data_IF_091697640077
#
_entry.id   IF_091697640077
#
_cell.length_a   1.000
_cell.length_b   1.000
_cell.length_c   1.000
_cell.angle_alpha   90.00
_cell.angle_beta   90.00
_cell.angle_gamma   90.00
#
_symmetry.space_group_name_H-M   'P 1'
#
loop_
_entity.id
_entity.type
_entity.pdbx_description
1 polymer ?
#
# COMPACT_ATOMS: atom_id res chain seq x y z
N UNK A 1 22.84 -26.49 -41.34
CA UNK A 1 21.96 -25.03 -41.30
C UNK A 1 20.96 -25.09 -40.21
N UNK A 2 20.93 -25.40 -39.13
CA UNK A 2 19.92 -25.48 -37.88
C UNK A 2 20.05 -24.46 -37.03
N UNK A 3 18.66 -24.03 -36.97
CA UNK A 3 18.29 -23.34 -35.52
C UNK A 3 19.22 -21.91 -35.22
N UNK A 4 18.81 -20.81 -34.59
CA UNK A 4 18.74 -20.11 -33.30
C UNK A 4 17.33 -19.40 -33.07
N UNK A 5 16.59 -19.82 -32.17
CA UNK A 5 15.91 -18.75 -31.50
C UNK A 5 14.65 -17.82 -31.67
N UNK A 6 13.64 -18.52 -31.98
CA UNK A 6 12.27 -17.68 -31.52
C UNK A 6 12.19 -17.70 -30.02
N UNK A 7 12.85 -15.67 -29.48
CA UNK A 7 12.14 -15.66 -28.22
C UNK A 7 11.24 -15.62 -28.06
N UNK A 8 10.32 -16.87 -27.32
CA UNK A 8 9.16 -16.62 -26.72
C UNK A 8 9.33 -16.05 -25.53
N UNK A 9 9.19 -14.78 -26.03
CA UNK A 9 8.68 -13.54 -24.91
C UNK A 9 7.46 -14.22 -24.06
N UNK A 10 7.82 -15.27 -23.16
CA UNK A 10 6.94 -15.59 -22.26
C UNK A 10 6.50 -14.30 -20.94
N UNK A 11 5.35 -13.45 -21.51
CA UNK A 11 4.92 -12.54 -20.87
C UNK A 11 4.10 -13.46 -19.44
N UNK A 12 5.25 -13.79 -18.80
CA UNK A 12 4.71 -14.06 -17.25
C UNK A 12 3.25 -13.39 -16.33
N UNK A 13 2.37 -13.37 -16.76
CA UNK A 13 1.55 -12.72 -16.14
C UNK A 13 1.07 -12.92 -14.81
N UNK A 14 1.12 -12.26 -13.44
CA UNK A 14 1.40 -12.51 -12.31
C UNK A 14 0.02 -12.59 -11.75
N UNK A 15 -0.30 -13.95 -11.64
CA UNK A 15 -1.60 -14.06 -11.16
C UNK A 15 -2.60 -12.98 -10.14
N UNK A 16 -3.52 -12.91 -9.96
CA UNK A 16 -4.37 -12.10 -8.84
C UNK A 16 -4.37 -12.85 -7.82
N UNK A 17 -4.42 -14.21 -7.97
CA UNK A 17 -3.90 -14.72 -6.40
C UNK A 17 -3.24 -15.79 -6.88
N UNK A 18 -1.90 -15.90 -6.26
CA UNK A 18 -0.99 -16.51 -5.85
C UNK A 18 -1.33 -17.99 -5.44
N UNK A 19 -1.54 -19.68 -6.46
CA UNK A 19 -1.84 -20.46 -6.45
C UNK A 19 -0.92 -21.30 -5.12
N UNK A 20 0.45 -21.08 -5.15
CA UNK A 20 1.23 -21.59 -4.80
C UNK A 20 1.12 -21.16 -3.23
N UNK A 21 0.88 -20.00 -2.52
CA UNK A 21 0.28 -19.44 -1.36
C UNK A 21 -0.75 -20.22 -1.11
N UNK A 22 -2.34 -20.17 -1.77
CA UNK A 22 -3.25 -20.94 -1.66
C UNK A 22 -2.92 -22.55 -1.17
N UNK A 23 -2.39 -23.00 -1.65
CA UNK A 23 -2.47 -24.78 -1.47
C UNK A 23 -1.23 -24.77 -0.39
N UNK A 24 0.22 -23.78 0.21
CA UNK A 24 0.36 -24.11 1.77
C UNK A 24 -0.66 -23.13 2.79
N UNK A 25 -1.25 -22.40 2.41
CA UNK A 25 -2.30 -21.93 3.17
C UNK A 25 -3.24 -23.14 3.85
N UNK A 26 -3.50 -23.60 2.86
CA UNK A 26 -4.96 -25.48 2.70
C UNK A 26 -4.27 -26.30 3.42
N UNK A 27 -2.25 -26.65 3.24
CA UNK A 27 -2.04 -27.46 3.98
C UNK A 27 -1.39 -27.17 5.32
N UNK A 28 -0.94 -25.99 5.92
CA UNK A 28 -1.09 -25.27 7.13
C UNK A 28 -1.55 -25.25 7.67
N UNK A 29 -3.37 -24.65 7.31
CA UNK A 29 -4.62 -24.22 7.71
C UNK A 29 -5.34 -25.11 7.50
N UNK A 30 -6.39 -25.27 8.09
CA UNK A 30 -7.74 -26.40 7.67
C UNK A 30 -8.44 -25.50 5.92
N UNK A 31 -8.91 -25.71 5.21
CA UNK A 31 -9.27 -25.14 3.98
C UNK A 31 -9.98 -24.15 3.98
N UNK A 32 -11.02 -24.28 5.54
CA UNK A 32 -12.07 -23.27 5.88
C UNK A 32 -10.79 -22.21 6.33
N UNK A 33 -10.16 -22.05 7.05
CA UNK A 33 -9.72 -20.86 7.81
C UNK A 33 -9.01 -20.16 6.48
N UNK A 34 -8.38 -21.30 5.93
CA UNK A 34 -7.42 -20.67 4.72
C UNK A 34 -8.00 -19.74 3.76
N UNK A 35 -9.49 -20.11 3.64
CA UNK A 35 -10.54 -19.60 2.61
C UNK A 35 -11.31 -18.22 4.00
N UNK A 36 -11.60 -18.32 5.10
CA UNK A 36 -11.81 -16.84 6.09
C UNK A 36 -10.90 -15.97 6.33
N UNK A 37 -9.15 -16.41 5.88
CA UNK A 37 -8.74 -15.28 5.94
C UNK A 37 -8.50 -14.12 4.75
N UNK A 38 -8.59 -15.21 3.72
CA UNK A 38 -9.02 -14.52 2.28
C UNK A 38 -10.31 -13.70 2.23
N UNK A 39 -11.60 -14.05 2.80
CA UNK A 39 -12.37 -13.22 2.85
C UNK A 39 -12.18 -11.76 3.93
N UNK A 40 -11.79 -12.70 4.88
CA UNK A 40 -11.25 -11.25 5.73
C UNK A 40 -10.18 -10.28 5.29
N UNK A 41 -9.29 -10.67 4.52
CA UNK A 41 -8.55 -9.66 4.07
C UNK A 41 -9.36 -8.93 2.75
N UNK A 42 -10.04 -9.72 1.73
CA UNK A 42 -11.02 -9.28 0.71
C UNK A 42 -12.13 -7.88 1.33
N UNK A 43 -12.66 -8.14 2.65
CA UNK A 43 -14.00 -7.33 3.20
C UNK A 43 -12.73 -5.90 3.65
N UNK A 44 -11.59 -5.76 4.06
CA UNK A 44 -10.50 -5.00 4.46
C UNK A 44 -10.00 -4.03 3.34
N UNK A 45 -10.19 -4.66 2.21
CA UNK A 45 -9.35 -3.88 1.52
C UNK A 45 -9.98 -3.10 0.96
N UNK A 46 -10.75 -2.22 1.08
CA UNK A 46 -11.44 -0.82 0.94
C UNK A 46 -10.88 -0.01 1.90
N UNK A 47 -11.17 -0.26 3.02
CA UNK A 47 -10.69 0.41 4.31
C UNK A 47 -9.63 0.53 3.83
N UNK A 48 -8.59 -0.33 3.93
CA UNK A 48 -7.32 0.21 4.00
C UNK A 48 -6.61 0.80 3.20
N UNK A 49 -7.11 0.79 1.75
CA UNK A 49 -6.96 1.82 0.61
C UNK A 49 -7.38 3.66 1.02
N UNK A 50 -8.47 3.29 1.44
CA UNK A 50 -9.10 4.54 1.69
C UNK A 50 -7.85 5.23 3.33
N UNK A 51 -7.43 4.38 3.80
CA UNK A 51 -6.39 4.30 5.01
C UNK A 51 -5.28 5.10 3.99
N UNK A 52 -4.69 4.20 3.76
CA UNK A 52 -3.53 4.52 2.56
C UNK A 52 -3.91 5.97 1.80
N UNK A 53 -4.76 6.01 1.16
CA UNK A 53 -5.02 7.76 0.47
C UNK A 53 -5.26 8.53 1.15
N UNK A 54 -5.61 8.72 2.54
CA UNK A 54 -5.19 9.65 3.69
C UNK A 54 -4.78 9.86 4.36
N UNK A 55 -3.93 9.02 4.53
CA UNK A 55 -1.93 9.12 5.49
C UNK A 55 -0.93 9.82 4.20
N UNK A 56 -1.25 9.06 3.07
CA UNK A 56 -0.43 9.94 1.78
C UNK A 56 -0.41 11.29 1.38
N UNK A 57 -1.73 11.61 1.51
CA UNK A 57 -2.43 12.93 0.96
C UNK A 57 -2.11 13.82 2.29
N UNK A 58 -1.86 13.43 3.18
CA UNK A 58 -1.79 13.89 4.13
C UNK A 58 -0.43 14.17 4.58
N UNK A 59 0.61 13.20 4.67
CA UNK A 59 1.98 13.64 4.69
C UNK A 59 2.37 14.34 3.05
N UNK A 60 1.95 14.33 1.83
CA UNK A 60 1.82 15.28 1.01
C UNK A 60 2.04 16.92 1.20
N UNK A 61 0.74 16.89 1.68
CA UNK A 61 -0.08 18.88 2.36
C UNK A 61 1.20 18.81 3.04
N UNK A 62 1.57 18.27 4.41
CA UNK A 62 2.75 18.33 5.10
C UNK A 62 4.07 19.14 4.62
N UNK A 63 4.47 17.83 3.43
CA UNK A 63 5.93 18.26 2.70
C UNK A 63 5.64 19.32 1.76
N UNK A 64 4.35 20.28 1.44
CA UNK A 64 4.43 21.37 1.15
C UNK A 64 4.35 22.33 1.76
N UNK A 65 5.79 22.87 2.41
CA UNK A 65 5.65 24.13 3.02
C UNK A 65 5.19 25.40 1.93
N UNK A 66 4.14 26.49 2.44
CA UNK A 66 3.57 27.23 1.85
C UNK A 66 4.91 27.90 1.15
N UNK A 67 5.26 28.16 0.04
CA UNK A 67 6.30 28.73 -0.67
C UNK A 67 5.78 29.93 -1.08
N UNK A 68 4.63 30.66 -0.55
CA UNK A 68 3.63 31.81 -1.27
C UNK A 68 3.77 33.07 -0.10
N UNK A 69 4.24 32.69 1.38
CA UNK A 69 3.91 33.73 2.28
C UNK A 69 5.13 34.43 2.82
N UNK A 70 6.48 34.78 1.78
CA UNK A 70 7.84 35.23 2.32
C UNK A 70 8.15 35.98 1.40
N UNK A 71 7.16 37.09 0.76
CA UNK A 71 7.71 38.09 0.10
C UNK A 71 7.44 39.79 0.56
N UNK A 72 6.56 39.67 1.98
CA UNK A 72 6.20 40.65 2.23
C UNK A 72 6.86 40.43 4.13
N UNK A 73 7.79 41.09 4.07
CA UNK A 73 7.44 42.56 5.26
C UNK A 73 9.50 42.02 5.40
N UNK A 74 10.16 43.36 5.06
CA UNK A 74 11.59 43.64 4.93
C UNK A 74 10.67 45.25 5.93
N UNK A 75 11.51 45.86 7.10
CA UNK A 75 10.82 47.09 7.42
C UNK A 75 9.91 46.87 8.53
N UNK A 76 10.80 46.34 9.86
CA UNK A 76 10.95 47.84 10.83
C UNK A 76 11.45 46.72 12.15
N UNK A 77 12.63 47.03 12.75
CA UNK A 77 12.51 47.31 14.43
C UNK A 77 13.45 46.12 14.83
N UNK A 78 14.68 46.38 15.34
CA UNK A 78 15.53 46.03 16.27
C UNK A 78 15.12 46.60 17.52
N UNK A 79 14.83 46.09 18.89
CA UNK A 79 15.74 46.20 19.70
C UNK A 79 14.85 45.32 21.02
N UNK A 80 15.83 44.39 21.68
CA UNK A 80 15.97 44.01 23.34
C UNK A 80 14.88 43.54 23.75
N UNK A 81 14.54 42.27 24.38
CA UNK A 81 14.97 41.73 25.53
C UNK A 81 15.88 40.61 26.07
N UNK A 82 16.64 40.22 26.25
CA UNK A 82 16.92 38.89 27.31
C UNK A 82 16.26 38.81 28.49
N UNK A 83 15.50 37.43 28.77
CA UNK A 83 16.54 36.18 29.40
C UNK A 83 15.07 34.90 29.57
N UNK A 84 15.96 33.97 30.07
CA UNK A 84 15.66 32.89 30.72
C UNK A 84 14.44 32.26 30.97
N UNK A 85 14.67 30.71 29.71
CA UNK A 85 13.94 29.56 30.23
C UNK A 85 13.98 28.34 29.28
N UNK A 86 15.23 27.40 29.14
CA UNK A 86 15.43 26.62 28.48
C UNK A 86 14.74 25.06 28.93
N UNK A 87 13.32 25.08 28.83
CA UNK A 87 12.95 23.92 29.45
C UNK A 87 12.85 22.97 27.84
N UNK A 88 13.74 22.06 27.77
CA UNK A 88 14.38 21.07 26.43
C UNK A 88 12.68 20.40 26.36
N UNK A 89 11.89 20.43 26.10
CA UNK A 89 10.82 20.03 25.75
C UNK A 89 10.76 18.93 24.27
N UNK A 90 11.65 17.93 24.32
CA UNK A 90 12.07 16.89 23.33
C UNK A 90 11.46 16.43 22.89
N UNK A 91 10.05 16.98 22.37
CA UNK A 91 8.96 16.53 21.79
C UNK A 91 8.98 15.88 20.35
N UNK A 92 8.92 14.39 20.63
CA UNK A 92 9.44 13.46 19.42
C UNK A 92 8.53 13.62 18.33
N UNK A 93 8.08 14.42 17.61
CA UNK A 93 6.96 14.43 16.65
C UNK A 93 7.62 13.40 15.59
N UNK A 94 7.62 12.43 15.46
CA UNK A 94 8.43 11.99 14.39
C UNK A 94 7.44 10.52 14.01
N UNK A 95 6.09 10.83 14.94
CA UNK A 95 5.17 10.05 15.36
C UNK A 95 4.12 10.02 13.70
N UNK A 96 3.99 11.10 13.25
CA UNK A 96 2.77 11.31 11.92
C UNK A 96 3.45 10.93 10.90
N UNK A 97 5.04 11.20 10.80
CA UNK A 97 5.35 11.00 9.01
C UNK A 97 5.33 9.88 8.67
N UNK A 98 5.62 8.63 9.44
CA UNK A 98 5.98 7.14 9.15
C UNK A 98 4.46 6.58 9.00
N UNK A 99 2.75 6.90 9.20
CA UNK A 99 1.63 6.19 9.24
C UNK A 99 1.29 6.15 8.04
N UNK A 100 1.78 6.83 6.82
CA UNK A 100 1.44 6.05 5.23
C UNK A 100 2.81 5.09 5.29
N UNK A 101 3.69 4.93 5.77
CA UNK A 101 4.64 3.79 5.30
C UNK A 101 3.97 2.61 6.09
N UNK A 102 3.37 2.99 7.60
CA UNK A 102 2.54 1.64 8.24
C UNK A 102 1.55 0.92 7.62
N UNK A 103 0.96 2.11 7.11
CA UNK A 103 -0.76 1.31 6.16
C UNK A 103 -0.04 0.78 5.03
N UNK A 104 0.76 1.43 4.15
CA UNK A 104 1.77 0.15 3.11
C UNK A 104 2.14 -1.12 3.21
N UNK A 105 3.06 -0.82 4.58
CA UNK A 105 3.59 -2.52 4.86
C UNK A 105 2.56 -3.54 5.94
N UNK A 106 1.40 -2.32 5.91
CA UNK A 106 -0.14 -3.29 6.33
C UNK A 106 -0.83 -4.34 5.45
N UNK A 107 -1.03 -2.79 4.35
CA UNK A 107 -1.42 -3.99 3.01
C UNK A 107 -0.42 -5.33 2.37
N UNK A 108 0.74 -4.34 2.75
CA UNK A 108 1.47 -5.40 1.80
C UNK A 108 1.61 -6.89 2.81
N UNK A 109 1.51 -7.01 3.80
CA UNK A 109 1.43 -7.96 4.52
C UNK A 109 0.36 -9.13 4.42
N UNK A 110 -0.78 -8.03 4.45
CA UNK A 110 -1.90 -8.63 4.22
C UNK A 110 -1.91 -9.87 2.88
N UNK A 111 -1.71 -8.74 2.13
CA UNK A 111 -2.10 -9.48 0.64
C UNK A 111 -0.96 -10.65 0.38
N UNK A 112 0.55 -10.13 0.82
CA UNK A 112 1.29 -11.65 0.83
C UNK A 112 0.45 -12.60 1.52
N UNK A 113 -0.46 -12.79 2.55
CA UNK A 113 -0.70 -13.15 3.21
C UNK A 113 -2.00 -13.97 2.51
N UNK A 114 -2.30 -12.93 2.09
CA UNK A 114 -3.99 -13.90 1.38
C UNK A 114 -3.56 -14.05 -0.01
N UNK A 115 -1.95 -14.38 -0.64
CA UNK A 115 -2.29 -14.40 -1.82
C UNK A 115 -2.02 -13.62 -3.08
N UNK A 116 -2.33 -12.05 -2.35
CA UNK A 116 -2.98 -11.01 -3.50
C UNK A 116 -1.42 -10.82 -3.93
N UNK A 117 -1.47 -11.38 -4.96
CA UNK A 117 0.62 -11.19 -5.45
C UNK A 117 1.19 -9.71 -6.12
N UNK A 118 -0.27 -9.07 -6.75
CA UNK A 118 -0.14 -7.83 -7.79
C UNK A 118 -0.45 -6.77 -6.70
N UNK A 119 -1.18 -6.96 -5.42
CA UNK A 119 -1.50 -5.95 -4.43
C UNK A 119 -0.34 -6.10 -3.10
N UNK A 120 0.57 -6.86 -3.30
CA UNK A 120 1.84 -7.18 -2.64
C UNK A 120 3.05 -6.35 -3.25
N UNK A 121 3.23 -6.58 -4.39
CA UNK A 121 3.97 -5.71 -5.52
C UNK A 121 3.90 -4.54 -5.78
N UNK A 122 2.28 -3.83 -5.94
CA UNK A 122 1.73 -2.53 -5.77
C UNK A 122 2.32 -1.94 -4.49
N UNK A 123 2.28 -2.32 -2.96
CA UNK A 123 2.33 -1.92 -2.30
C UNK A 123 3.98 -1.83 -1.75
N UNK A 124 4.72 -2.83 -2.31
CA UNK A 124 6.16 -3.06 -2.33
C UNK A 124 7.05 -1.76 -2.99
N UNK A 125 6.22 -1.81 -4.51
CA UNK A 125 6.73 -0.57 -5.09
C UNK A 125 6.59 0.94 -4.66
N UNK A 126 5.31 1.03 -4.10
CA UNK A 126 4.65 2.41 -2.93
C UNK A 126 5.89 2.45 -1.79
N UNK A 127 6.04 1.77 -0.73
CA UNK A 127 7.18 1.64 0.05
C UNK A 127 8.78 2.14 -0.39
N UNK A 128 8.82 1.75 -1.57
CA UNK A 128 10.58 1.75 -2.03
C UNK A 128 10.13 3.34 -3.09
N UNK A 129 9.35 3.60 -3.27
CA UNK A 129 8.98 5.21 -3.81
C UNK A 129 9.14 6.16 -2.71
N UNK A 130 8.40 5.44 -1.51
CA UNK A 130 7.83 6.80 -0.32
C UNK A 130 9.57 7.00 0.55
N UNK A 131 10.12 6.04 0.35
CA UNK A 131 11.43 6.16 1.36
C UNK A 131 12.20 7.55 0.28
N UNK A 132 11.82 7.39 -1.24
CA UNK A 132 12.32 8.40 -1.83
C UNK A 132 11.86 9.81 -1.93
N UNK A 133 10.74 10.02 -1.44
CA UNK A 133 9.72 11.31 -1.42
C UNK A 133 9.32 11.39 -3.05
N UNK A 134 9.13 10.17 -3.52
CA UNK A 134 8.39 10.40 -4.64
C UNK A 134 7.08 9.97 -5.02
N UNK A 135 5.81 9.73 -4.39
CA UNK A 135 4.90 9.00 -4.49
C UNK A 135 3.88 10.11 -4.86
N UNK A 136 3.41 9.51 -6.64
CA UNK A 136 2.35 10.23 -7.13
C UNK A 136 0.92 9.43 -6.40
N UNK A 137 0.30 10.13 -5.67
CA UNK A 137 -0.69 9.61 -4.85
C UNK A 137 -1.54 8.73 -5.21
N UNK A 138 -2.13 9.51 -6.45
CA UNK A 138 -3.61 9.47 -7.36
C UNK A 138 -2.89 8.37 -8.22
N UNK A 139 -2.43 8.00 -8.96
CA UNK A 139 -1.65 7.00 -9.87
C UNK A 139 -1.61 5.79 -8.75
N UNK A 140 -1.13 5.74 -7.70
CA UNK A 140 -0.99 4.22 -6.45
C UNK A 140 -2.60 4.28 -6.33
N UNK A 141 -3.41 5.48 -5.73
CA UNK A 141 -4.41 4.93 -5.32
C UNK A 141 -5.29 4.23 -6.42
N UNK A 142 -5.77 4.67 -7.25
CA UNK A 142 -6.53 3.96 -8.89
C UNK A 142 -5.75 2.52 -8.84
N UNK A 143 -4.35 2.37 -8.90
CA UNK A 143 -3.83 0.99 -9.23
C UNK A 143 -4.55 0.25 -7.93
N UNK A 144 -4.45 0.49 -6.64
CA UNK A 144 -4.90 -0.60 -5.86
C UNK A 144 -6.14 -0.66 -5.45
N UNK A 145 -7.31 0.02 -6.02
CA UNK A 145 -8.24 -0.22 -6.23
C UNK A 145 -8.60 -1.28 -7.32
N UNK A 146 -8.18 -0.68 -8.65
CA UNK A 146 -8.22 -1.22 -10.30
C UNK A 146 -7.85 -3.27 -9.51
N UNK A 147 -6.84 -3.25 -8.21
CA UNK A 147 -6.10 -4.62 -7.91
C UNK A 147 -7.03 -5.15 -7.02
N UNK A 148 -7.73 -4.94 -6.04
CA UNK A 148 -8.50 -5.22 -5.29
C UNK A 148 -9.58 -5.49 -5.87
N UNK A 149 -10.54 -4.92 -6.49
CA UNK A 149 -10.95 -5.26 -7.63
C UNK A 149 -11.24 -6.70 -8.39
N UNK A 150 -10.00 -6.65 -8.50
CA UNK A 150 -9.71 -8.14 -9.31
C UNK A 150 -9.18 -9.34 -8.55
N UNK A 151 -9.06 -8.60 -7.29
CA UNK A 151 -8.64 -10.01 -6.49
C UNK A 151 -10.15 -10.38 -5.41
N UNK A 152 -10.76 -9.11 -5.19
CA UNK A 152 -12.55 -9.68 -4.87
C UNK A 152 -13.36 -10.60 -5.85
N UNK A 153 -13.03 -10.07 -6.77
CA UNK A 153 -13.83 -10.87 -8.36
C UNK A 153 -13.45 -12.92 -8.29
N UNK A 154 -11.82 -12.72 -8.15
CA UNK A 154 -10.97 -14.02 -8.44
C UNK A 154 -11.38 -14.64 -6.85
N UNK A 155 -11.20 -14.19 -5.44
CA UNK A 155 -11.50 -14.77 -4.30
C UNK A 155 -13.06 -15.15 -3.92
N UNK A 156 -14.11 -14.21 -4.87
CA UNK A 156 -15.81 -14.79 -4.52
C UNK A 156 -16.07 -16.21 -5.99
N UNK A 157 -14.93 -16.12 -7.04
CA UNK A 157 -14.96 -17.42 -7.95
C UNK A 157 -14.72 -18.67 -6.66
N UNK A 158 -13.98 -18.39 -5.68
CA UNK A 158 -13.26 -19.87 -4.51
C UNK A 158 -14.12 -20.05 -3.86
N UNK A 159 -15.00 -18.98 -3.52
CA UNK A 159 -16.02 -19.01 -2.37
C UNK A 159 -17.54 -19.90 -2.99
N UNK A 160 -17.66 -19.74 -4.24
CA UNK A 160 -18.68 -20.03 -5.19
C UNK A 160 -18.34 -21.96 -4.98
N UNK A 161 -19.35 -23.09 -4.57
CA UNK A 161 -19.34 -24.07 -4.84
C UNK A 161 -19.60 -24.26 -6.26
N UNK A 162 -18.63 -24.85 -7.41
CA UNK A 162 -19.49 -25.18 -8.61
C UNK A 162 -20.82 -25.77 -8.51
N UNK A 163 -21.51 -25.22 -9.24
CA UNK A 163 -22.81 -25.95 -9.00
C UNK A 163 -22.81 -26.90 -10.57
N UNK A 164 -22.12 -27.11 -11.28
CA UNK A 164 -22.29 -27.77 -12.25
C UNK A 164 -21.45 -29.20 -12.38
N UNK A 165 -20.98 -29.22 -10.85
CA UNK A 165 -20.61 -30.96 -10.42
C UNK A 165 -21.30 -31.96 -9.69
N UNK A 166 -22.74 -31.25 -9.45
CA UNK A 166 -23.36 -32.43 -8.92
C UNK A 166 -24.25 -33.28 -9.34
N UNK A 167 -24.23 -33.50 -10.96
CA UNK A 167 -24.94 -34.29 -11.64
C UNK A 167 -24.39 -35.61 -12.12
#
# INVERSE_FOLDING_TARGET
MIHRDQHTRLTITTPVLDPTVLTTLSEDLSPTIALDLIINFTSLLDSRITRIDHTLTQHRNHRQPQHHAQQHHQDAHEAHHRDDSSDDDNSNDGGEDDRHVEALLSMRNGAAMAGARRLELIATSALSRTTKGSIAVEPLIRQLMQEARRFKAAAARIQQPNPHLAA
#
